data_IF_585966826239
#
_entry.id   IF_585966826239
#
_cell.length_a   1.000
_cell.length_b   1.000
_cell.length_c   1.000
_cell.angle_alpha   90.00
_cell.angle_beta   90.00
_cell.angle_gamma   90.00
#
_symmetry.space_group_name_H-M   'P 1'
#
loop_
_entity.id
_entity.type
_entity.pdbx_description
1 polymer ?
#
# COMPACT_ATOMS: atom_id res chain seq x y z
N UNK A 1 1.34 -1.67 17.93
CA UNK A 1 1.79 -1.11 16.78
C UNK A 1 0.79 0.35 16.73
N UNK A 2 1.37 1.45 16.34
CA UNK A 2 0.96 2.67 16.04
C UNK A 2 -0.42 2.77 14.99
N UNK A 3 -1.06 3.72 15.21
CA UNK A 3 -1.85 3.74 13.48
C UNK A 3 -1.27 4.14 12.56
N UNK A 4 0.19 5.32 12.72
CA UNK A 4 1.36 5.10 11.73
C UNK A 4 1.77 4.00 11.17
N UNK A 5 2.19 3.14 11.93
CA UNK A 5 2.98 1.87 11.66
C UNK A 5 2.69 0.81 11.09
N UNK A 6 0.95 0.69 11.24
CA UNK A 6 -0.48 0.12 11.04
C UNK A 6 -0.71 0.86 9.02
N UNK A 7 -0.54 1.50 8.87
CA UNK A 7 -1.06 2.01 8.00
C UNK A 7 0.55 1.56 6.89
N UNK A 8 1.51 1.86 7.22
CA UNK A 8 3.06 1.74 6.41
C UNK A 8 3.07 0.60 5.69
N UNK A 9 2.40 -0.48 7.40
CA UNK A 9 2.41 -1.79 7.00
C UNK A 9 0.92 -2.57 5.70
N UNK A 10 -0.06 -1.43 5.97
CA UNK A 10 -0.90 -1.86 4.88
C UNK A 10 -0.31 -1.52 3.35
N UNK A 11 0.09 -0.17 3.11
CA UNK A 11 0.49 0.08 2.31
C UNK A 11 1.90 -0.81 1.43
N UNK A 12 2.48 -1.44 2.55
CA UNK A 12 3.49 -2.27 2.17
C UNK A 12 2.80 -3.65 1.57
N UNK A 13 2.16 -4.63 2.27
CA UNK A 13 1.66 -5.82 2.05
C UNK A 13 0.62 -5.50 0.56
N UNK A 14 -0.44 -4.11 0.64
CA UNK A 14 -1.05 -4.05 -0.49
C UNK A 14 -0.36 -3.42 -2.02
N UNK A 15 0.85 -3.11 -1.74
CA UNK A 15 1.63 -2.80 -3.02
C UNK A 15 2.29 -4.11 -3.27
N UNK A 16 2.73 -5.35 -2.47
CA UNK A 16 3.36 -6.73 -2.50
C UNK A 16 1.85 -7.62 -3.75
N UNK A 17 1.08 -7.44 -2.81
CA UNK A 17 0.05 -7.80 -3.37
C UNK A 17 -0.92 -7.71 -4.99
N UNK A 18 -0.40 -6.20 -5.40
CA UNK A 18 -1.02 -5.53 -6.35
C UNK A 18 -0.06 -6.28 -7.56
N UNK A 19 1.50 -5.88 -7.09
CA UNK A 19 2.12 -6.50 -7.63
C UNK A 19 2.10 -7.51 -8.37
N UNK A 20 2.12 -8.65 -7.10
CA UNK A 20 1.75 -10.05 -8.01
C UNK A 20 0.63 -10.48 -8.44
N UNK A 21 -0.42 -9.65 -8.63
CA UNK A 21 -1.56 -9.58 -9.28
C UNK A 21 -1.00 -9.14 -10.66
N UNK A 22 -0.42 -8.12 -11.11
CA UNK A 22 -0.23 -7.13 -11.78
C UNK A 22 -1.15 -6.18 -11.80
N UNK A 23 -1.72 -5.30 -11.35
CA UNK A 23 -2.34 -4.75 -11.10
C UNK A 23 -2.05 -3.11 -11.51
N UNK A 24 -2.56 -2.59 -12.54
CA UNK A 24 -2.07 -1.37 -12.70
C UNK A 24 -2.79 -0.37 -11.94
N UNK A 25 -1.17 -0.08 -11.17
CA UNK A 25 -1.27 0.87 -9.59
C UNK A 25 -1.91 2.35 -10.21
N UNK A 26 -1.92 3.02 -11.43
CA UNK A 26 -2.12 4.28 -11.86
C UNK A 26 -3.60 4.40 -12.65
N UNK A 27 -4.49 3.27 -12.13
CA UNK A 27 -5.83 2.89 -12.31
C UNK A 27 -6.01 2.67 -11.07
N UNK A 28 -6.86 3.38 -10.44
CA UNK A 28 -7.71 3.43 -9.26
C UNK A 28 -8.70 2.66 -8.82
N UNK A 29 -9.53 2.39 -9.58
CA UNK A 29 -10.73 1.97 -9.88
C UNK A 29 -10.18 0.56 -9.87
N UNK A 30 -9.03 -0.15 -10.58
CA UNK A 30 -9.10 -1.47 -10.90
C UNK A 30 -8.04 -2.00 -9.41
N UNK A 31 -7.18 -1.18 -9.05
CA UNK A 31 -6.82 -1.75 -7.92
C UNK A 31 -7.63 -1.75 -6.46
N UNK A 32 -8.58 -1.00 -6.52
CA UNK A 32 -9.30 -1.20 -5.13
C UNK A 32 -9.80 -2.27 -5.32
N UNK A 33 -10.67 -2.28 -6.45
CA UNK A 33 -10.99 -3.68 -7.27
C UNK A 33 -9.87 -5.04 -6.61
N UNK A 34 -9.53 -5.05 -6.99
CA UNK A 34 -8.54 -6.50 -7.04
C UNK A 34 -8.00 -6.10 -5.36
N UNK A 35 -7.84 -5.18 -4.53
CA UNK A 35 -7.45 -5.37 -3.25
C UNK A 35 -8.02 -5.45 -2.66
N UNK A 36 -9.78 -5.30 -2.65
CA UNK A 36 -11.05 -5.70 -2.45
C UNK A 36 -11.05 -7.24 -1.22
N UNK A 37 -11.09 -8.51 -2.21
CA UNK A 37 -10.73 -9.71 -1.55
C UNK A 37 -9.43 -9.35 -0.14
N UNK A 38 -8.20 -9.26 -0.73
CA UNK A 38 -7.18 -9.44 -0.12
C UNK A 38 -7.53 -8.62 1.24
N UNK A 39 -7.81 -7.47 1.54
CA UNK A 39 -8.00 -6.11 2.21
C UNK A 39 -9.63 -6.93 3.51
N UNK A 40 -10.27 -7.67 2.81
CA UNK A 40 -11.73 -8.32 3.65
C UNK A 40 -10.75 -9.62 4.31
N UNK A 41 -9.71 -10.55 3.84
CA UNK A 41 -9.28 -11.53 4.19
C UNK A 41 -8.16 -11.07 5.20
N UNK A 42 -7.61 -9.95 5.39
CA UNK A 42 -6.40 -9.44 6.28
C UNK A 42 -6.45 -8.26 7.17
N UNK A 43 -6.85 -9.36 8.57
CA UNK A 43 -7.45 -8.81 9.67
C UNK A 43 -6.50 -7.49 10.07
N UNK A 44 -5.72 -7.24 9.64
CA UNK A 44 -4.94 -5.74 10.43
C UNK A 44 -5.64 -4.84 9.41
N UNK A 45 -5.54 -5.22 8.01
CA UNK A 45 -5.86 -3.98 6.82
C UNK A 45 -7.02 -3.11 7.28
N UNK A 46 -8.50 -4.60 7.67
CA UNK A 46 -9.59 -3.08 7.71
C UNK A 46 -9.24 -2.21 8.97
N UNK A 47 -8.42 -2.30 9.04
CA UNK A 47 -8.10 -0.75 10.70
C UNK A 47 -7.86 0.16 10.01
N UNK A 48 -7.57 0.23 8.60
CA UNK A 48 -7.14 1.31 8.05
C UNK A 48 -8.03 1.69 6.93
N UNK A 49 -8.19 2.76 6.47
CA UNK A 49 -9.23 3.17 4.98
C UNK A 49 -8.61 2.92 3.64
N UNK A 50 -9.03 1.51 2.86
CA UNK A 50 -8.70 0.69 1.49
C UNK A 50 -8.38 1.89 0.96
N UNK A 51 -9.41 3.09 0.93
CA UNK A 51 -9.10 3.88 0.03
C UNK A 51 -8.18 5.03 -0.54
N UNK A 52 -7.17 5.08 1.13
CA UNK A 52 -6.35 5.95 1.52
C UNK A 52 -5.26 4.99 1.05
N UNK A 53 -5.14 3.53 1.21
CA UNK A 53 -4.40 2.78 0.76
C UNK A 53 -4.36 2.80 -0.77
N UNK A 54 -5.25 3.07 -1.39
CA UNK A 54 -5.19 2.83 -2.83
C UNK A 54 -4.80 4.22 -3.24
N UNK A 55 -4.94 5.40 -2.79
CA UNK A 55 -4.61 6.78 -3.34
C UNK A 55 -2.81 6.72 -3.23
N UNK A 56 -2.28 6.12 -2.23
CA UNK A 56 -1.20 6.01 -2.39
C UNK A 56 -0.24 5.17 -2.82
N UNK A 57 -0.82 4.24 -3.46
CA UNK A 57 -0.49 3.61 -4.37
C UNK A 57 -0.29 3.78 -5.57
N UNK A 58 -0.79 4.20 -5.97
CA UNK A 58 -1.43 5.67 -7.11
C UNK A 58 -0.02 6.44 -7.23
N UNK A 59 0.22 6.75 -5.75
CA UNK A 59 1.69 7.56 -5.95
C UNK A 59 3.17 7.15 -6.04
N UNK A 60 2.87 5.39 -6.17
CA UNK A 60 4.03 4.75 -6.28
C UNK A 60 5.40 5.09 -7.56
N UNK A 61 6.47 4.93 -7.47
CA UNK A 61 7.21 5.91 -8.16
C UNK A 61 7.62 4.58 -9.09
N UNK A 62 7.50 3.42 -8.58
CA UNK A 62 8.06 2.20 -8.82
C UNK A 62 9.82 1.92 -8.38
N UNK A 63 10.01 1.02 -9.20
CA UNK A 63 11.33 0.55 -8.37
C UNK A 63 11.48 -0.58 -7.63
N UNK A 64 12.74 -1.17 -7.09
CA UNK A 64 12.75 -1.75 -6.02
C UNK A 64 13.12 -1.19 -4.92
N UNK A 65 12.89 -2.06 -3.43
CA UNK A 65 13.54 -0.57 -2.46
C UNK A 65 12.77 0.02 -1.79
N UNK A 66 12.00 0.58 -2.44
CA UNK A 66 11.18 1.66 -1.93
C UNK A 66 9.85 1.03 -0.99
N UNK A 67 9.83 1.97 -0.02
CA UNK A 67 8.62 1.97 0.90
C UNK A 67 7.63 3.00 1.49
N UNK A 68 6.69 2.51 1.84
CA UNK A 68 5.99 4.03 2.03
C UNK A 68 6.40 4.04 3.97
N UNK A 69 6.46 5.33 4.48
CA UNK A 69 7.03 5.48 5.96
C UNK A 69 6.65 7.58 6.47
N UNK A 70 5.51 7.07 7.26
CA UNK A 70 5.15 8.07 7.83
C UNK A 70 3.28 8.65 7.88
N UNK A 71 2.92 7.05 8.21
CA UNK A 71 1.51 7.26 8.33
C UNK A 71 0.65 7.58 6.91
N UNK A 72 -0.27 8.32 7.31
CA UNK A 72 -1.38 8.54 5.81
C UNK A 72 -0.86 9.77 5.14
N UNK A 73 -0.31 10.99 5.37
CA UNK A 73 0.55 11.90 5.09
C UNK A 73 2.10 11.68 5.02
N UNK A 74 2.86 10.42 5.05
CA UNK A 74 4.06 9.67 4.46
C UNK A 74 4.54 9.78 3.41
N UNK A 75 5.52 9.53 3.03
CA UNK A 75 6.23 9.65 1.82
C UNK A 75 6.96 8.35 1.79
N UNK A 76 7.04 8.02 0.46
CA UNK A 76 8.11 7.11 -0.61
C UNK A 76 9.14 7.48 -0.33
N UNK A 77 9.94 6.49 0.42
CA UNK A 77 11.68 6.21 0.95
C UNK A 77 11.90 5.34 0.20
N UNK A 78 13.54 5.25 -0.12
CA UNK A 78 14.03 4.50 -0.73
C UNK A 78 15.01 3.94 0.64
N UNK A 79 15.01 2.62 0.95
CA UNK A 79 15.93 1.83 1.72
C UNK A 79 16.99 2.03 1.46
N UNK A 80 17.95 2.54 2.25
CA UNK A 80 19.15 2.98 1.90
C UNK A 80 19.83 1.38 2.60
N UNK A 81 20.52 0.53 1.49
CA UNK A 81 21.12 -0.60 1.54
C UNK A 81 22.21 -0.46 2.16
N UNK A 82 22.19 -0.62 3.58
CA UNK A 82 23.63 -0.65 4.06
C UNK A 82 24.07 -2.31 3.80
#
# INVERSE_FOLDING_TARGET
MARVELFDLAVARALTYARRLGLPLNDAAAVRAGLELWYLRTRFAYRVPLDEVVAVLGTYPGGEGVEWLGGPGGTWSEQART
#
